data_IF_918841415914
#
_entry.id   IF_918841415914
#
_cell.length_a   1.000
_cell.length_b   1.000
_cell.length_c   1.000
_cell.angle_alpha   90.00
_cell.angle_beta   90.00
_cell.angle_gamma   90.00
#
_symmetry.space_group_name_H-M   'P 1'
#
loop_
_entity.id
_entity.type
_entity.pdbx_description
1 polymer ?
#
# COMPACT_ATOMS: atom_id res chain seq x y z
N UNK A 1 16.59 -17.50 -1.57
CA UNK A 1 14.76 -16.73 -0.48
C UNK A 1 14.83 -17.19 0.78
N UNK A 2 14.68 -16.53 1.99
CA UNK A 2 14.44 -17.33 3.17
C UNK A 2 13.28 -18.27 3.44
N UNK A 3 13.33 -18.65 4.27
CA UNK A 3 12.55 -19.04 5.00
C UNK A 3 11.24 -18.16 5.05
N UNK A 4 11.08 -17.12 5.78
CA UNK A 4 10.83 -15.87 6.07
C UNK A 4 10.15 -15.46 4.72
N UNK A 5 10.65 -15.25 3.78
CA UNK A 5 10.49 -14.51 2.47
C UNK A 5 9.78 -15.75 1.60
N UNK A 6 10.11 -17.34 1.55
CA UNK A 6 9.17 -18.07 1.04
C UNK A 6 7.78 -18.20 2.20
N UNK A 7 7.62 -17.89 2.88
CA UNK A 7 6.01 -18.10 3.75
C UNK A 7 5.39 -16.77 3.37
N UNK A 8 5.95 -15.43 3.71
CA UNK A 8 5.65 -14.49 3.13
C UNK A 8 5.09 -14.22 1.66
N UNK A 9 5.75 -15.39 0.41
CA UNK A 9 5.38 -15.11 -0.89
C UNK A 9 4.20 -15.98 -0.74
N UNK A 10 3.75 -17.58 0.25
CA UNK A 10 3.23 -18.25 0.12
C UNK A 10 1.41 -17.35 0.60
N UNK A 11 1.39 -16.62 1.69
CA UNK A 11 0.84 -15.90 2.14
C UNK A 11 0.21 -15.01 1.73
N UNK A 12 0.92 -14.35 0.41
CA UNK A 12 0.42 -13.38 -0.50
C UNK A 12 -0.04 -14.17 -1.01
N UNK A 13 0.17 -15.35 -2.05
CA UNK A 13 -0.49 -16.01 -3.37
C UNK A 13 -2.03 -16.51 -2.96
N UNK A 14 -1.77 -16.82 -1.58
CA UNK A 14 -3.40 -17.01 -1.41
C UNK A 14 -4.14 -16.00 -0.65
N UNK A 15 -3.74 -14.45 -0.35
CA UNK A 15 -4.86 -13.45 -0.01
C UNK A 15 -4.99 -13.06 -1.83
N UNK A 16 -3.92 -13.25 -2.79
CA UNK A 16 -4.46 -12.24 -4.19
C UNK A 16 -5.52 -13.66 -4.66
N UNK A 17 -5.48 -15.05 -4.16
CA UNK A 17 -6.37 -15.81 -5.08
C UNK A 17 -7.77 -15.62 -4.05
N UNK A 18 -7.40 -15.76 -2.92
CA UNK A 18 -9.24 -15.45 -1.88
C UNK A 18 -9.97 -13.84 -2.20
N UNK A 19 -9.23 -12.99 -2.75
CA UNK A 19 -9.72 -11.67 -2.95
C UNK A 19 -10.04 -11.74 -4.54
N UNK A 20 -9.22 -12.62 -5.58
CA UNK A 20 -9.85 -12.75 -6.51
C UNK A 20 -10.85 -13.06 -7.01
N UNK A 21 -11.15 -14.54 -6.04
CA UNK A 21 -11.58 -15.31 -6.16
C UNK A 21 -13.21 -14.72 -5.56
N UNK A 22 -13.51 -14.07 -4.54
CA UNK A 22 -14.32 -13.59 -3.45
C UNK A 22 -15.19 -12.07 -4.54
N UNK A 23 -14.14 -11.22 -4.54
CA UNK A 23 -14.50 -9.39 -4.73
C UNK A 23 -14.40 -9.68 -6.70
N UNK A 24 -15.48 -8.91 -7.07
CA UNK A 24 -15.72 -8.66 -7.92
C UNK A 24 -15.18 -7.04 -8.73
N UNK A 25 -15.20 -6.93 -7.24
CA UNK A 25 -14.56 -4.70 -7.32
C UNK A 25 -13.50 -4.64 -6.78
N UNK A 26 -12.95 -3.40 -7.04
CA UNK A 26 -11.55 -3.16 -6.82
C UNK A 26 -11.37 -2.78 -5.27
N UNK A 27 -10.03 -3.35 -4.52
CA UNK A 27 -10.62 -3.46 -3.37
C UNK A 27 -9.68 -1.81 -3.07
N UNK A 28 -10.41 -1.22 -1.94
CA UNK A 28 -9.93 0.13 -1.55
C UNK A 28 -8.89 0.14 -0.10
N UNK A 29 -7.97 0.63 -0.14
CA UNK A 29 -7.28 0.54 0.68
C UNK A 29 -6.81 2.02 1.29
N UNK A 30 -7.31 2.29 2.54
CA UNK A 30 -7.33 3.67 3.28
C UNK A 30 -5.92 3.92 4.04
N UNK A 31 -4.88 4.52 4.27
CA UNK A 31 -3.61 4.55 4.90
C UNK A 31 -3.93 6.04 5.63
N UNK A 32 -4.15 5.82 7.13
CA UNK A 32 -3.93 7.25 8.17
C UNK A 32 -3.27 7.20 9.29
N UNK A 33 -2.91 8.24 9.49
CA UNK A 33 -1.94 8.18 10.99
C UNK A 33 -1.29 9.86 10.58
N UNK A 34 -0.58 9.63 11.99
CA UNK A 34 -0.19 11.24 12.08
C UNK A 34 0.56 11.42 10.40
N UNK A 35 1.20 13.00 10.93
CA UNK A 35 2.48 12.97 9.58
C UNK A 35 3.71 12.58 10.69
N UNK A 36 4.61 12.53 9.39
CA UNK A 36 5.91 12.05 10.03
C UNK A 36 5.93 10.69 10.27
N UNK A 37 4.99 9.75 10.75
CA UNK A 37 5.51 8.25 10.87
C UNK A 37 5.36 7.44 9.72
N UNK A 38 5.82 8.00 8.61
CA UNK A 38 6.27 7.04 7.46
C UNK A 38 5.02 6.48 6.89
N UNK A 39 3.61 6.79 6.62
CA UNK A 39 3.03 6.05 6.30
C UNK A 39 2.98 6.23 4.31
N UNK A 40 3.59 6.93 4.08
CA UNK A 40 4.06 7.14 2.51
C UNK A 40 5.50 6.21 2.16
N UNK A 41 6.51 6.51 2.90
CA UNK A 41 7.61 5.46 2.77
C UNK A 41 6.98 4.35 2.84
N UNK A 42 6.05 3.53 3.85
CA UNK A 42 5.29 2.51 4.06
C UNK A 42 4.59 2.16 2.53
N UNK A 43 3.89 3.05 1.74
CA UNK A 43 3.67 2.35 0.41
C UNK A 43 4.87 2.24 -0.33
N UNK A 44 5.90 3.09 -0.71
CA UNK A 44 7.22 2.67 -2.03
C UNK A 44 7.51 1.35 -1.45
N UNK A 45 7.87 1.15 0.42
CA UNK A 45 8.59 0.06 0.98
C UNK A 45 7.39 -1.36 0.10
N UNK A 46 5.93 -1.31 0.33
CA UNK A 46 5.68 -2.50 0.02
C UNK A 46 5.09 -2.77 -1.68
N UNK A 47 5.63 -1.48 -2.45
CA UNK A 47 5.13 -1.64 -3.72
C UNK A 47 7.03 -1.63 -4.34
N UNK A 48 7.60 -1.63 -3.71
CA UNK A 48 9.00 -1.23 -4.19
C UNK A 48 9.15 -0.02 -5.31
N UNK A 49 8.69 0.90 -5.35
CA UNK A 49 8.76 1.28 -6.03
C UNK A 49 8.13 3.17 -5.94
N UNK A 50 8.71 4.19 -6.18
CA UNK A 50 8.28 5.15 -5.72
C UNK A 50 7.40 5.84 -5.92
N UNK A 51 6.09 5.75 -5.47
CA UNK A 51 4.61 5.42 -6.17
C UNK A 51 4.26 6.92 -5.00
N UNK A 52 4.75 7.03 -3.23
CA UNK A 52 4.27 8.24 -2.89
C UNK A 52 5.57 8.81 -2.36
N UNK A 53 5.12 10.49 -2.42
CA UNK A 53 6.46 11.39 -2.06
C UNK A 53 6.70 11.49 -0.78
N UNK A 54 7.68 11.45 0.15
CA UNK A 54 8.12 11.25 1.13
C UNK A 54 9.10 12.64 1.48
N UNK A 55 8.88 12.39 2.78
CA UNK A 55 10.09 13.57 3.42
C UNK A 55 10.26 13.28 4.92
N UNK A 56 10.93 14.46 5.45
CA UNK A 56 11.05 14.26 7.33
C UNK A 56 10.35 15.34 7.77
N UNK A 57 9.98 15.46 8.66
CA UNK A 57 9.51 16.02 9.91
C UNK A 57 7.83 16.96 9.33
N UNK A 58 7.74 17.32 8.20
CA UNK A 58 7.10 18.00 7.47
C UNK A 58 5.95 17.29 6.86
N UNK A 59 4.90 18.50 6.33
CA UNK A 59 3.60 16.91 6.10
C UNK A 59 4.12 17.71 4.49
N UNK A 60 4.40 16.45 3.92
CA UNK A 60 4.64 16.31 2.15
C UNK A 60 3.76 15.91 1.51
N UNK A 61 2.64 15.09 1.99
CA UNK A 61 1.36 14.72 1.48
C UNK A 61 -0.01 16.03 1.63
N UNK A 62 -0.36 16.54 0.61
CA UNK A 62 -1.01 17.99 1.01
C UNK A 62 -2.95 17.44 0.79
N UNK A 63 -2.31 16.45 -0.70
CA UNK A 63 -3.83 16.35 -0.53
C UNK A 63 -4.24 14.67 -0.62
N UNK A 64 -5.00 13.51 -0.83
CA UNK A 64 -5.55 12.78 -0.87
C UNK A 64 -5.43 11.96 -2.11
N UNK A 65 -4.01 10.98 -2.01
CA UNK A 65 -3.47 10.93 -3.50
C UNK A 65 -3.82 9.22 -3.90
N UNK A 66 -4.72 8.75 -4.62
CA UNK A 66 -4.74 7.40 -5.32
C UNK A 66 -3.92 6.76 -5.90
N UNK A 67 -3.40 5.62 -5.64
CA UNK A 67 -2.34 4.75 -6.22
C UNK A 67 -2.99 3.49 -6.94
N UNK A 68 -3.12 3.39 -7.80
CA UNK A 68 -3.92 2.04 -8.35
C UNK A 68 -2.72 0.45 -8.88
N UNK A 69 -3.19 -0.49 -8.51
CA UNK A 69 -1.93 -1.38 -8.54
C UNK A 69 -2.60 -2.67 -9.33
N UNK A 70 -2.68 -2.31 -10.62
CA UNK A 70 -3.64 -2.99 -11.70
C UNK A 70 -3.58 -4.73 -11.76
N UNK A 71 -2.53 -4.98 -11.29
CA UNK A 71 -1.66 -7.01 -11.20
C UNK A 71 -2.63 -7.58 -9.76
N UNK A 72 -3.38 -6.34 -8.83
CA UNK A 72 -4.19 -7.02 -7.89
C UNK A 72 -5.42 -6.62 -7.64
N UNK A 73 -5.96 -5.22 -8.51
CA UNK A 73 -7.16 -5.14 -8.54
C UNK A 73 -7.19 -4.10 -6.98
N UNK A 74 -6.30 -3.86 -6.52
CA UNK A 74 -6.14 -3.02 -5.59
C UNK A 74 -5.89 -1.47 -5.87
N UNK A 75 -6.63 -0.49 -4.88
CA UNK A 75 -5.89 0.91 -4.75
C UNK A 75 -5.84 1.30 -3.50
N UNK A 76 -4.58 1.99 -3.64
CA UNK A 76 -4.45 2.83 -2.00
C UNK A 76 -4.72 4.12 -2.05
N UNK A 77 -5.50 4.63 -1.17
CA UNK A 77 -5.44 6.46 -0.90
C UNK A 77 -4.60 6.71 0.34
N UNK A 78 -3.09 7.37 0.23
CA UNK A 78 -2.67 8.07 1.13
C UNK A 78 -2.85 9.51 1.50
N UNK A 79 -3.33 9.84 2.71
CA UNK A 79 -3.98 10.77 2.82
C UNK A 79 -3.00 11.60 3.90
N UNK A 80 -3.32 13.24 3.56
CA UNK A 80 -3.05 14.49 4.60
C UNK A 80 -3.59 13.80 5.92
N UNK A 81 -2.51 13.94 7.07
CA UNK A 81 -3.42 14.44 8.69
C UNK A 81 -4.22 15.64 8.43
N UNK A 82 -4.90 15.17 8.94
CA UNK A 82 -6.03 16.95 9.41
C UNK A 82 -5.53 18.19 9.59
#
# INVERSE_FOLDING_TARGET
MTPEEEKLQREYQKARQFISKNSKSKCNILITGMTGVGKSTLINAVFKDKLAETGVGEPVTKDIKSYEIPANNFRIYDTPWP
#
